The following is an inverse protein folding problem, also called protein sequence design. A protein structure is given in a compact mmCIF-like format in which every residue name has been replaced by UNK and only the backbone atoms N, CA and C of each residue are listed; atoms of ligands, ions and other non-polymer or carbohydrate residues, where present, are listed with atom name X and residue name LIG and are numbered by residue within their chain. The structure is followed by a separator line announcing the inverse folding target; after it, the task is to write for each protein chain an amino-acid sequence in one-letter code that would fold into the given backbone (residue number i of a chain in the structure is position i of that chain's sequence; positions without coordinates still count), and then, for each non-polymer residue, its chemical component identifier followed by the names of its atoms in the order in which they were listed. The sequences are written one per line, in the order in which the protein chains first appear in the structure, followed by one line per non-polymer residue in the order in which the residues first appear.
data_IF_959961040080
#
_entry.id   IF_959961040080
#
_cell.length_a   1.000
_cell.length_b   1.000
_cell.length_c   1.000
_cell.angle_alpha   90.00
_cell.angle_beta   90.00
_cell.angle_gamma   90.00
#
_symmetry.space_group_name_H-M   'P 1'
#
loop_
_entity.id
_entity.type
_entity.pdbx_description
1 polymer ?
#
# COMPACT_ATOMS: atom_id res chain seq x y z
N UNK A 1 9.61 -22.40 17.88
CA UNK A 1 8.14 -22.70 17.72
C UNK A 1 7.14 -21.31 18.34
N UNK A 2 6.72 -20.81 17.41
CA UNK A 2 5.75 -19.93 17.45
C UNK A 2 4.30 -20.53 18.10
N UNK A 3 4.21 -20.11 19.07
CA UNK A 3 2.86 -20.83 19.87
C UNK A 3 1.89 -20.11 19.11
N UNK A 4 1.27 -21.67 18.80
CA UNK A 4 -0.35 -20.92 18.04
C UNK A 4 -1.48 -20.62 18.89
N UNK A 5 -1.45 -20.27 19.61
CA UNK A 5 -2.26 -19.04 20.55
C UNK A 5 -1.74 -17.83 20.65
N UNK A 6 -0.78 -17.68 20.39
CA UNK A 6 0.12 -16.02 20.07
C UNK A 6 -0.65 -15.41 18.51
N UNK A 7 -0.67 -15.98 17.74
CA UNK A 7 -0.95 -16.02 16.26
C UNK A 7 -2.40 -15.85 16.13
N UNK A 8 -3.02 -17.06 17.13
CA UNK A 8 -4.22 -16.73 17.30
C UNK A 8 -5.29 -15.79 17.98
N UNK A 9 -4.19 -15.15 19.04
CA UNK A 9 -4.03 -13.71 19.73
C UNK A 9 -3.97 -12.95 18.67
N UNK A 10 -3.34 -12.69 18.01
CA UNK A 10 -3.05 -11.38 17.15
C UNK A 10 -3.95 -11.14 15.79
N UNK A 11 -4.30 -12.40 15.52
CA UNK A 11 -5.96 -12.38 14.46
C UNK A 11 -6.56 -11.95 15.29
N UNK A 12 -6.68 -12.58 16.22
CA UNK A 12 -8.34 -11.84 16.79
C UNK A 12 -8.10 -10.06 17.26
N UNK A 13 -7.08 -9.73 17.62
CA UNK A 13 -6.92 -8.25 17.55
C UNK A 13 -7.38 -7.46 16.46
N UNK A 14 -6.92 -8.19 15.34
CA UNK A 14 -7.09 -7.70 13.60
C UNK A 14 -8.22 -7.47 13.04
N UNK A 15 -8.73 -8.76 13.72
CA UNK A 15 -10.35 -9.17 13.35
C UNK A 15 -11.34 -9.78 14.34
N UNK A 16 -11.49 -8.73 15.36
CA UNK A 16 -12.35 -9.18 16.47
C UNK A 16 -13.86 -9.76 16.18
N UNK A 17 -13.84 -10.11 15.20
CA UNK A 17 -15.05 -10.33 14.48
C UNK A 17 -15.38 -12.05 13.76
N UNK A 18 -13.61 -12.36 13.82
CA UNK A 18 -13.54 -13.69 13.59
C UNK A 18 -13.78 -14.62 12.33
N UNK A 19 -14.35 -13.75 11.51
CA UNK A 19 -14.98 -14.73 10.42
C UNK A 19 -14.69 -14.26 9.22
N UNK A 20 -13.23 -15.55 8.39
CA UNK A 20 -13.33 -15.93 7.47
C UNK A 20 -11.92 -15.57 6.39
N UNK A 21 -11.43 -14.41 7.25
CA UNK A 21 -9.78 -14.49 6.30
C UNK A 21 -8.81 -14.92 7.30
N UNK A 22 -7.95 -15.69 7.12
CA UNK A 22 -6.10 -15.55 7.25
C UNK A 22 -5.81 -14.65 7.28
N UNK A 23 -5.60 -13.74 8.35
CA UNK A 23 -4.52 -12.35 8.38
C UNK A 23 -3.62 -12.69 8.49
N UNK A 24 -2.41 -12.43 7.50
CA UNK A 24 -1.11 -12.30 7.90
C UNK A 24 -0.82 -11.58 9.18
N UNK A 25 0.48 -11.83 10.06
CA UNK A 25 1.08 -11.00 10.95
C UNK A 25 1.85 -9.96 10.40
N UNK A 26 1.62 -8.67 10.67
CA UNK A 26 2.30 -7.49 10.49
C UNK A 26 4.17 -7.80 9.90
N UNK A 27 4.60 -8.42 10.82
CA UNK A 27 5.85 -8.80 10.70
C UNK A 27 6.49 -9.22 9.56
N UNK A 28 5.10 -10.21 8.91
CA UNK A 28 5.49 -10.60 7.36
C UNK A 28 5.29 -9.30 6.46
N UNK A 29 4.76 -8.21 6.42
CA UNK A 29 4.29 -7.70 5.36
C UNK A 29 5.44 -6.52 5.75
N UNK A 30 6.11 -6.23 7.15
CA UNK A 30 7.16 -5.14 7.18
C UNK A 30 8.19 -6.20 6.53
N UNK A 31 8.92 -7.44 6.51
CA UNK A 31 10.11 -8.09 6.16
C UNK A 31 10.10 -7.87 4.70
N UNK A 32 8.38 -8.05 3.75
CA UNK A 32 8.60 -7.48 2.56
C UNK A 32 8.75 -6.33 2.00
N UNK A 33 8.03 -5.18 2.66
CA UNK A 33 8.73 -3.77 2.75
C UNK A 33 10.29 -3.32 2.82
N UNK A 34 10.70 -4.20 3.68
CA UNK A 34 12.40 -4.05 3.78
C UNK A 34 13.22 -5.04 2.93
N UNK A 35 12.57 -5.88 2.22
CA UNK A 35 13.23 -6.53 1.24
C UNK A 35 13.33 -5.24 -0.12
N UNK A 36 12.18 -4.56 -0.65
CA UNK A 36 11.86 -4.01 -1.18
C UNK A 36 12.47 -2.74 -1.21
N UNK A 37 12.92 -1.79 0.40
CA UNK A 37 13.85 -1.09 0.57
C UNK A 37 15.08 -1.22 0.22
N UNK A 38 15.64 -2.35 0.55
CA UNK A 38 16.93 -3.46 0.23
C UNK A 38 17.20 -3.03 -1.44
N UNK A 39 16.14 -3.72 -2.63
CA UNK A 39 16.16 -3.55 -3.96
C UNK A 39 16.29 -1.98 -4.21
N UNK A 40 15.19 -1.29 -3.56
CA UNK A 40 15.35 0.30 -4.20
C UNK A 40 16.58 1.14 -3.92
N UNK A 41 17.65 0.57 -2.70
CA UNK A 41 18.36 1.28 -2.54
C UNK A 41 19.82 0.96 -3.45
N UNK A 42 19.89 -0.61 -3.89
CA UNK A 42 20.72 -1.43 -4.85
C UNK A 42 20.46 -0.66 -6.21
N UNK A 43 19.37 -0.25 -6.47
CA UNK A 43 18.88 -0.01 -7.96
C UNK A 43 18.88 1.78 -7.78
N UNK A 44 19.38 2.57 -6.89
CA UNK A 44 19.23 3.85 -6.64
C UNK A 44 17.64 4.52 -6.67
N UNK A 45 16.99 3.55 -6.59
CA UNK A 45 15.60 4.50 -6.38
C UNK A 45 15.24 5.47 -5.36
N UNK A 46 14.43 6.06 -4.98
CA UNK A 46 13.95 6.59 -4.01
C UNK A 46 12.82 6.00 -3.40
N UNK A 47 11.70 5.17 -3.91
CA UNK A 47 10.57 5.29 -3.67
C UNK A 47 10.21 3.93 -5.04
N UNK A 48 8.92 2.69 -4.86
CA UNK A 48 8.53 2.19 -5.20
C UNK A 48 6.96 2.50 -5.25
N UNK A 49 6.18 2.88 -6.03
CA UNK A 49 4.58 3.09 -6.09
C UNK A 49 4.34 1.74 -7.15
N UNK A 50 3.28 1.08 -6.21
CA UNK A 50 2.61 -0.16 -6.58
C UNK A 50 1.11 -0.07 -6.95
N UNK A 51 0.46 -0.16 -8.02
CA UNK A 51 -1.09 -0.02 -8.31
C UNK A 51 -1.68 -1.12 -8.52
N UNK A 52 -3.12 -0.61 -7.75
CA UNK A 52 -3.94 -2.14 -7.89
C UNK A 52 -5.38 -1.64 -7.86
N UNK A 53 -6.40 -2.54 -8.67
CA UNK A 53 -7.49 -2.51 -8.70
C UNK A 53 -8.81 -2.90 -7.94
N UNK A 54 -9.82 -2.85 -8.13
CA UNK A 54 -10.81 -4.14 -7.44
C UNK A 54 -10.73 -5.29 -8.54
N UNK A 55 -10.50 -5.30 -9.56
CA UNK A 55 -10.36 -6.95 -10.50
C UNK A 55 -8.69 -7.40 -9.88
N UNK A 56 -8.04 -6.87 -9.50
CA UNK A 56 -6.47 -7.05 -9.80
C UNK A 56 -5.44 -6.73 -8.38
N UNK A 57 -6.18 -6.99 -7.22
CA UNK A 57 -5.81 -6.00 -5.91
C UNK A 57 -4.56 -7.16 -5.53
N UNK A 58 -4.17 -8.10 -5.63
CA UNK A 58 -2.87 -8.88 -5.64
C UNK A 58 -2.13 -7.96 -5.27
N UNK A 59 -1.07 -7.24 -5.95
CA UNK A 59 0.00 -6.25 -6.19
C UNK A 59 -0.01 -5.46 -4.90
N UNK A 60 -1.22 -4.43 -4.40
CA UNK A 60 -1.09 -3.59 -3.22
C UNK A 60 -1.73 -4.86 -2.03
N UNK A 61 -2.42 -5.62 -1.90
CA UNK A 61 -3.07 -6.88 -1.49
C UNK A 61 -1.69 -7.56 -0.77
N UNK A 62 -0.52 -7.69 -1.87
CA UNK A 62 0.36 -8.13 -1.15
C UNK A 62 1.61 -7.39 -0.24
N UNK A 63 1.11 -6.32 -0.31
CA UNK A 63 2.20 -5.22 1.38
C UNK A 63 1.35 -4.37 2.32
N UNK A 64 -0.07 -4.58 1.95
CA UNK A 64 -1.04 -3.22 2.64
C UNK A 64 -1.57 -4.35 3.84
N UNK A 65 -2.32 -5.72 3.19
CA UNK A 65 -3.05 -6.45 3.82
C UNK A 65 -4.48 -6.03 3.53
N UNK A 66 -4.81 -5.18 2.76
CA UNK A 66 -6.09 -4.52 2.47
C UNK A 66 -6.51 -5.65 0.79
N UNK A 67 -7.63 -5.68 1.23
CA UNK A 67 -9.00 -6.23 -0.08
C UNK A 67 -9.95 -5.34 -0.16
N UNK A 68 -10.16 -4.70 -1.36
CA UNK A 68 -11.78 -3.49 -1.32
C UNK A 68 -13.04 -4.20 -0.87
N UNK A 69 -13.29 -3.73 -0.59
CA UNK A 69 -14.70 -4.36 0.05
C UNK A 69 -16.09 -3.86 -0.93
N UNK A 70 -16.12 -2.40 -1.93
CA UNK A 70 -16.77 -2.03 -2.22
C UNK A 70 -16.01 -2.80 -3.82
N UNK A 71 -17.08 -3.39 -4.30
CA UNK A 71 -16.54 -3.55 -6.18
C UNK A 71 -17.60 -3.06 -7.43
N UNK A 72 -18.59 -2.46 -6.69
CA UNK A 72 -19.30 -1.69 -7.39
C UNK A 72 -19.01 -0.10 -8.24
N UNK A 73 -18.18 0.46 -7.25
CA UNK A 73 -17.04 1.52 -8.52
C UNK A 73 -15.74 0.98 -8.59
N UNK A 74 -15.21 1.98 -9.02
CA UNK A 74 -13.73 1.96 -9.43
C UNK A 74 -13.06 2.09 -7.81
N UNK A 75 -12.40 1.08 -7.58
CA UNK A 75 -11.86 0.99 -6.27
C UNK A 75 -10.11 1.03 -6.57
N UNK A 76 -9.96 2.22 -7.25
CA UNK A 76 -8.15 2.24 -6.88
C UNK A 76 -7.72 2.27 -6.15
N UNK A 77 -6.35 1.64 -5.86
CA UNK A 77 -6.10 1.21 -4.88
C UNK A 77 -4.15 1.37 -5.11
N UNK A 78 -3.40 2.41 -4.21
CA UNK A 78 -1.56 2.47 -4.39
C UNK A 78 -0.99 2.22 -3.17
N UNK A 79 -0.23 1.51 -3.14
CA UNK A 79 1.14 1.21 -2.16
C UNK A 79 2.50 2.42 -2.29
N UNK A 80 2.78 3.21 -2.02
CA UNK A 80 3.73 4.18 -2.00
C UNK A 80 5.02 3.65 -0.78
N UNK A 81 6.01 3.22 -1.42
CA UNK A 81 7.17 2.31 -0.10
C UNK A 81 8.48 3.07 -0.53
N UNK A 82 8.68 3.96 0.08
CA UNK A 82 9.99 4.48 0.08
C UNK A 82 11.49 3.94 0.04
N UNK A 83 12.65 4.46 -0.08
CA UNK A 83 13.21 3.38 0.46
C UNK A 83 13.89 3.42 1.83
N UNK A 84 13.56 4.95 2.55
CA UNK A 84 13.65 4.74 4.04
C UNK A 84 12.34 4.98 4.79
N UNK A 85 12.13 4.60 5.93
CA UNK A 85 10.52 5.30 6.63
C UNK A 85 9.14 4.10 6.33
N UNK A 86 8.17 4.43 7.16
CA UNK A 86 6.86 4.40 6.86
C UNK A 86 6.02 4.21 4.80
N UNK A 87 5.40 3.25 4.78
CA UNK A 87 4.55 3.38 3.72
C UNK A 87 3.22 4.04 4.10
N UNK A 88 2.48 4.08 2.67
CA UNK A 88 1.47 4.67 2.00
C UNK A 88 0.77 4.52 1.54
N UNK A 89 -0.53 4.20 2.20
CA UNK A 89 -1.52 3.30 1.18
C UNK A 89 -2.61 3.91 0.54
N UNK A 90 -3.07 4.28 -0.37
CA UNK A 90 -3.29 5.03 -1.57
C UNK A 90 -4.83 4.69 -1.62
N UNK A 91 -6.21 5.13 -1.33
CA UNK A 91 -7.53 4.14 -1.67
C UNK A 91 -8.68 5.36 -2.42
N UNK A 92 -9.49 5.02 -3.21
CA UNK A 92 -10.55 5.35 -3.91
C UNK A 92 -11.98 5.67 -2.26
N UNK A 93 -12.41 6.66 -2.24
CA UNK A 93 -13.42 6.86 -1.91
C UNK A 93 -13.83 6.59 -0.35
N UNK A 94 -14.93 5.55 -0.30
CA UNK A 94 -15.43 4.67 0.79
C UNK A 94 -14.12 3.61 1.68
N UNK A 95 -13.35 3.43 0.29
CA UNK A 95 -12.34 2.24 0.71
C UNK A 95 -11.37 2.91 2.07
N UNK A 96 -11.32 3.95 1.87
CA UNK A 96 -9.92 4.57 2.88
C UNK A 96 -10.50 4.48 4.42
N UNK A 97 -11.74 4.53 4.43
CA UNK A 97 -12.24 4.38 5.71
C UNK A 97 -11.84 2.70 6.40
N UNK A 98 -12.80 2.25 5.43
CA UNK A 98 -12.53 0.58 5.69
C UNK A 98 -11.41 0.08 6.08
N UNK A 99 -10.28 0.35 5.49
CA UNK A 99 -8.84 0.29 5.64
C UNK A 99 -8.43 0.57 7.01
N UNK A 100 -8.75 1.56 7.39
CA UNK A 100 -8.33 2.12 8.61
C UNK A 100 -8.85 0.77 9.39
N UNK A 101 -9.79 0.06 9.66
CA UNK A 101 -9.86 -1.08 10.54
C UNK A 101 -9.36 -2.40 10.08
N UNK A 102 -8.35 -2.66 8.94
CA UNK A 102 -8.38 -3.87 8.09
C UNK A 102 -6.44 -3.60 8.11
N UNK A 103 -6.23 -3.08 6.98
CA UNK A 103 -4.64 -2.37 7.01
C UNK A 103 -3.65 -2.47 8.22
N UNK A 104 -2.73 -3.18 8.01
CA UNK A 104 -1.66 -2.63 9.10
C UNK A 104 -1.09 -1.13 9.05
N UNK A 105 -0.93 -0.82 7.77
CA UNK A 105 -0.58 0.61 7.19
C UNK A 105 -1.55 1.83 7.85
N UNK A 106 -1.06 2.37 8.76
CA UNK A 106 -1.79 3.70 9.44
C UNK A 106 -1.65 4.89 8.61
N UNK A 107 -1.18 5.03 7.83
CA UNK A 107 -0.97 6.31 6.63
C UNK A 107 -1.57 6.19 5.60
N UNK A 108 -2.91 6.42 5.72
CA UNK A 108 -4.03 6.03 4.64
C UNK A 108 -4.66 7.05 4.32
N UNK A 109 -4.44 7.33 3.07
CA UNK A 109 -4.73 8.31 1.78
C UNK A 109 -5.10 8.52 0.34
N UNK A 110 -6.22 9.47 0.67
CA UNK A 110 -6.75 9.28 -0.76
C UNK A 110 -5.91 9.18 -2.04
N UNK A 111 -6.40 8.37 -2.93
CA UNK A 111 -5.81 8.57 -4.16
C UNK A 111 -6.22 9.52 -5.42
N UNK A 112 -7.03 10.63 -4.79
CA UNK A 112 -7.15 11.98 -5.49
C UNK A 112 -6.11 13.06 -4.45
N UNK A 113 -5.29 12.38 -3.95
CA UNK A 113 -4.12 13.31 -3.37
C UNK A 113 -2.63 13.01 -3.80
N UNK A 114 -2.99 11.80 -4.60
CA UNK A 114 -1.40 11.59 -5.51
C UNK A 114 -0.51 12.57 -6.09
N UNK A 115 -1.04 13.57 -6.71
CA UNK A 115 -0.36 14.52 -7.27
C UNK A 115 0.35 15.55 -6.63
N UNK A 116 -0.41 16.20 -5.75
CA UNK A 116 0.45 16.89 -4.33
C UNK A 116 1.23 16.10 -3.56
N UNK A 117 0.92 14.79 -2.87
CA UNK A 117 2.00 14.22 -2.59
C UNK A 117 3.39 14.05 -3.27
N UNK A 118 3.23 14.08 -4.42
CA UNK A 118 4.59 13.11 -5.17
C UNK A 118 4.91 14.88 -5.29
N UNK A 119 4.37 15.89 -5.07
CA UNK A 119 5.07 17.13 -5.33
C UNK A 119 5.42 17.37 -4.35
N UNK A 120 5.15 16.81 -3.22
CA UNK A 120 5.49 17.27 -1.67
C UNK A 120 7.09 16.50 -1.23
N UNK A 121 6.91 15.08 -2.14
CA UNK A 121 7.92 14.33 -2.07
C UNK A 121 9.04 14.90 -2.68
N UNK A 122 9.04 15.45 -3.80
CA UNK A 122 9.56 16.22 -4.86
C UNK A 122 10.95 17.42 -4.01
N UNK A 123 9.94 18.57 -3.33
CA UNK A 123 10.28 19.52 -2.71
C UNK A 123 11.43 19.08 -1.65
N UNK A 124 10.48 17.86 -0.78
CA UNK A 124 11.06 17.30 0.34
C UNK A 124 12.88 16.60 -0.02
N UNK A 125 12.97 16.29 -1.34
CA UNK A 125 14.38 15.78 -2.05
C UNK A 125 14.74 16.66 -2.59
N UNK A 126 14.42 18.17 -2.71
CA UNK A 126 15.07 19.35 -3.66
C UNK A 126 15.42 18.97 -5.05
N UNK A 127 14.42 17.49 -5.66
CA UNK A 127 14.68 16.97 -6.95
C UNK A 127 13.33 16.24 -7.15
N UNK A 128 12.98 15.79 -8.48
CA UNK A 128 12.01 14.59 -8.52
C UNK A 128 12.83 13.52 -8.40
N UNK A 129 11.74 12.85 -7.25
CA UNK A 129 12.30 11.72 -6.90
C UNK A 129 11.98 10.44 -8.31
N UNK A 130 13.39 9.38 -8.11
CA UNK A 130 13.56 8.48 -8.61
C UNK A 130 12.00 6.88 -8.04
N UNK A 131 11.36 7.24 -8.31
CA UNK A 131 10.34 6.01 -8.52
C UNK A 131 9.97 5.17 -9.42
N UNK A 132 10.23 3.78 -8.98
CA UNK A 132 9.78 2.24 -9.86
C UNK A 132 7.95 2.66 -9.71
N UNK A 133 7.73 2.02 -10.68
CA UNK A 133 6.02 1.66 -10.65
C UNK A 133 5.74 0.25 -11.28
N UNK A 134 5.08 -0.36 -10.38
CA UNK A 134 4.53 -1.55 -10.64
C UNK A 134 2.79 -1.40 -10.60
N UNK A 135 2.59 -2.11 -11.49
CA UNK A 135 1.02 -2.22 -11.76
C UNK A 135 0.66 -1.07 -12.94
N UNK A 136 1.34 -0.85 -13.82
CA UNK A 136 1.37 0.27 -14.59
C UNK A 136 0.59 -0.22 -16.08
N UNK A 137 0.53 -1.36 -16.30
CA UNK A 137 -0.02 -2.12 -17.21
C UNK A 137 -1.82 -1.85 -16.50
N UNK A 138 -2.27 -1.57 -15.82
CA UNK A 138 -3.67 -2.15 -15.21
C UNK A 138 -4.06 -0.39 -14.63
N UNK A 139 -2.83 0.84 -14.41
CA UNK A 139 -3.32 2.03 -14.04
C UNK A 139 -3.96 2.89 -15.43
N UNK A 140 -5.33 3.47 -14.91
CA UNK A 140 -5.55 4.43 -15.75
C UNK A 140 -4.85 6.04 -15.84
N UNK A 141 -4.45 6.49 -17.15
CA UNK A 141 -4.18 7.43 -17.70
C UNK A 141 -4.17 8.68 -16.37
N UNK A 142 -5.54 8.73 -16.04
CA UNK A 142 -5.45 9.59 -15.05
C UNK A 142 -5.09 9.67 -13.84
N UNK A 143 -4.38 8.31 -13.19
CA UNK A 143 -3.65 8.54 -12.17
C UNK A 143 -2.29 8.23 -12.60
N UNK A 144 -1.41 7.68 -13.95
CA UNK A 144 -0.39 7.94 -14.26
C UNK A 144 0.12 9.55 -14.20
N UNK A 145 -1.01 10.58 -14.66
CA UNK A 145 -0.64 11.80 -14.96
C UNK A 145 -0.26 12.19 -13.77
N UNK A 146 -0.88 12.29 -12.52
CA UNK A 146 -0.86 12.61 -11.29
C UNK A 146 0.94 11.66 -10.85
N UNK A 147 1.36 10.96 -11.56
CA UNK A 147 2.50 10.66 -10.98
C UNK A 147 4.00 11.64 -11.74
N UNK A 148 3.67 12.61 -12.49
CA UNK A 148 4.36 13.70 -13.31
C UNK A 148 4.18 15.03 -12.89
N UNK A 149 4.46 15.00 -11.51
CA UNK A 149 4.31 16.58 -10.95
C UNK A 149 5.40 17.15 -11.85
#
# INVERSE_FOLDING_TARGET
MVKQKEILTAQNKRNPKGKGFTTLLESVFRARIKKVQEELSAHKLDALFVFSDEYRPGYTLYFSDYFPVNVIEESPQGVFIPKEGEVTLFLGGINAKTAEGISWISDIRSVENLEDFFAAKNYQHGRKIRAGLDGEAIMPVKYSKRLEP
#
